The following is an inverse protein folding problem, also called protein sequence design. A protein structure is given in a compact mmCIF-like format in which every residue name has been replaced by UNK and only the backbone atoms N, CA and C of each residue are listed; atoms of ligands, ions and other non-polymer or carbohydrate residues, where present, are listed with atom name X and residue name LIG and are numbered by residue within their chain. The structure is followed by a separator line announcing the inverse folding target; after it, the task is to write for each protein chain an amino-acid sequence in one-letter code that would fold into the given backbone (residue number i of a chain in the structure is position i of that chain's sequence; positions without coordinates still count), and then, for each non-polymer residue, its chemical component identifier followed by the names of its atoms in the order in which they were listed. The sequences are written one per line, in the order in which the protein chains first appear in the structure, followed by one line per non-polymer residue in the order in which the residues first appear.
data_IF_260105981994
#
_entry.id   IF_260105981994
#
_cell.length_a   1.000
_cell.length_b   1.000
_cell.length_c   1.000
_cell.angle_alpha   90.00
_cell.angle_beta   90.00
_cell.angle_gamma   90.00
#
_symmetry.space_group_name_H-M   'P 1'
#
loop_
_entity.id
_entity.type
_entity.pdbx_description
1 polymer ?
#
# COMPACT_ATOMS: atom_id res chain seq x y z
N UNK A 1 -48.96 -26.65 -3.51
CA UNK A 1 -48.41 -26.30 -1.68
C UNK A 1 -47.47 -27.15 -1.40
N UNK A 2 -46.04 -26.62 -2.00
CA UNK A 2 -44.69 -27.19 -1.71
C UNK A 2 -43.50 -26.23 -1.26
N UNK A 3 -43.17 -26.93 0.38
CA UNK A 3 -41.92 -26.79 0.30
C UNK A 3 -41.10 -25.25 -0.11
N UNK A 4 -40.82 -24.28 1.27
CA UNK A 4 -39.86 -23.19 1.38
C UNK A 4 -38.59 -23.94 1.57
N UNK A 5 -38.03 -24.17 0.56
CA UNK A 5 -36.40 -24.43 1.04
C UNK A 5 -35.45 -23.13 1.26
N UNK A 6 -34.49 -22.79 2.60
CA UNK A 6 -34.48 -21.16 2.69
C UNK A 6 -32.83 -21.90 1.94
N UNK A 7 -32.93 -20.96 0.50
CA UNK A 7 -30.97 -20.60 0.34
C UNK A 7 -30.57 -19.94 1.29
N UNK A 8 -29.57 -20.55 2.02
CA UNK A 8 -28.75 -19.55 2.99
C UNK A 8 -27.62 -19.55 1.16
N UNK A 9 -27.45 -18.34 1.11
CA UNK A 9 -26.41 -17.80 0.03
C UNK A 9 -25.57 -17.55 0.84
N UNK A 10 -24.27 -19.11 1.45
CA UNK A 10 -23.37 -18.93 1.37
C UNK A 10 -22.29 -17.17 1.03
N UNK A 11 -22.19 -16.35 2.02
CA UNK A 11 -21.01 -15.15 1.68
C UNK A 11 -19.43 -16.06 1.47
N UNK A 12 -19.38 -16.50 0.44
CA UNK A 12 -18.02 -16.62 -0.06
C UNK A 12 -17.19 -15.37 0.04
N UNK A 13 -16.70 -15.69 0.87
CA UNK A 13 -15.29 -14.66 1.32
C UNK A 13 -14.17 -14.22 0.34
N UNK A 14 -14.58 -13.24 -0.20
CA UNK A 14 -13.42 -12.80 -1.44
C UNK A 14 -12.40 -13.00 -0.34
N UNK A 15 -11.59 -14.55 -1.30
CA UNK A 15 -10.25 -14.29 -1.05
C UNK A 15 -9.79 -12.77 -1.69
N UNK A 16 -9.56 -11.88 -0.86
CA UNK A 16 -8.52 -10.84 -1.69
C UNK A 16 -7.04 -11.96 -2.32
N UNK A 17 -6.94 -11.78 -3.07
CA UNK A 17 -5.78 -12.42 -4.06
C UNK A 17 -4.63 -11.05 -3.83
N UNK A 18 -3.51 -11.63 -2.79
CA UNK A 18 -2.37 -10.73 -2.77
C UNK A 18 -1.61 -10.98 -3.80
N UNK A 19 -1.15 -9.40 -4.78
CA UNK A 19 -0.31 -10.19 -5.98
C UNK A 19 1.01 -9.85 -5.27
N UNK A 20 1.96 -10.72 -5.30
CA UNK A 20 3.23 -10.19 -4.85
C UNK A 20 4.02 -9.51 -5.60
N UNK A 21 4.71 -8.41 -5.41
CA UNK A 21 5.64 -7.48 -6.00
C UNK A 21 6.71 -8.57 -6.85
N UNK A 22 6.99 -8.88 -8.29
CA UNK A 22 7.64 -9.32 -8.94
C UNK A 22 7.54 -11.30 -9.46
N UNK A 23 7.57 -11.13 -10.63
CA UNK A 23 7.25 -12.35 -11.73
C UNK A 23 8.43 -13.56 -10.95
N UNK A 24 8.36 -14.55 -10.70
CA UNK A 24 9.36 -15.91 -10.59
C UNK A 24 8.02 -16.76 -11.45
N UNK A 25 8.23 -16.47 -12.54
CA UNK A 25 7.43 -17.42 -13.56
C UNK A 25 7.92 -19.29 -13.58
N UNK A 26 6.68 -20.01 -13.04
CA UNK A 26 7.13 -21.08 -13.84
C UNK A 26 6.74 -22.33 -12.86
N UNK A 27 6.14 -22.88 -12.90
CA UNK A 27 6.13 -24.00 -11.85
C UNK A 27 7.13 -25.11 -11.52
N UNK A 28 7.63 -25.20 -10.28
CA UNK A 28 8.33 -26.38 -9.62
C UNK A 28 8.46 -26.29 -8.52
N UNK A 29 7.73 -27.38 -7.67
CA UNK A 29 8.05 -28.01 -6.22
C UNK A 29 9.80 -28.15 -5.80
N UNK A 30 10.49 -27.05 -5.46
CA UNK A 30 11.87 -27.25 -5.09
C UNK A 30 11.83 -25.78 -3.85
N UNK A 31 11.81 -26.66 -2.58
CA UNK A 31 11.84 -26.05 -1.41
C UNK A 31 13.34 -25.06 -0.98
N UNK A 32 13.69 -24.58 -1.94
CA UNK A 32 15.42 -24.57 -1.71
C UNK A 32 15.17 -22.80 -1.04
N UNK A 33 14.88 -22.29 -0.07
CA UNK A 33 15.14 -21.13 0.45
C UNK A 33 16.16 -20.97 0.51
N UNK A 34 16.62 -19.70 0.21
CA UNK A 34 18.29 -19.19 0.09
C UNK A 34 18.84 -19.23 1.29
N UNK A 35 20.12 -19.63 1.72
CA UNK A 35 21.33 -19.90 3.20
C UNK A 35 20.67 -18.32 3.34
N UNK A 36 20.71 -18.53 4.97
CA UNK A 36 20.47 -17.35 5.99
C UNK A 36 21.68 -16.22 5.96
N UNK A 37 21.70 -15.26 5.73
CA UNK A 37 22.78 -14.35 6.00
C UNK A 37 23.00 -13.79 7.80
N UNK A 38 23.79 -13.49 7.94
CA UNK A 38 24.50 -13.05 8.91
C UNK A 38 24.43 -11.82 9.33
N UNK A 39 23.16 -10.79 8.55
CA UNK A 39 23.24 -9.48 8.53
C UNK A 39 22.41 -8.84 9.85
N UNK A 40 23.25 -7.74 10.68
CA UNK A 40 22.43 -7.03 11.05
C UNK A 40 22.37 -7.87 12.98
N UNK A 41 23.68 -8.64 12.78
CA UNK A 41 23.44 -9.85 14.05
C UNK A 41 23.61 -9.09 15.50
N UNK A 42 23.93 -7.83 15.60
CA UNK A 42 23.38 -7.13 16.61
C UNK A 42 22.14 -6.57 17.45
N UNK A 43 21.38 -6.70 16.64
CA UNK A 43 19.86 -7.43 16.72
C UNK A 43 19.59 -8.29 17.48
N UNK A 44 18.74 -7.78 18.61
CA UNK A 44 18.43 -9.28 19.57
C UNK A 44 16.80 -9.94 19.09
N UNK A 45 17.16 -10.71 18.72
CA UNK A 45 16.38 -11.67 18.65
C UNK A 45 15.80 -12.47 19.27
N UNK A 46 14.79 -12.72 20.19
CA UNK A 46 13.99 -13.83 21.25
C UNK A 46 13.16 -14.65 20.76
N UNK A 47 13.16 -15.80 21.92
CA UNK A 47 12.12 -16.77 20.81
C UNK A 47 11.09 -15.94 21.66
N UNK A 48 9.63 -16.31 20.97
CA UNK A 48 8.22 -16.06 21.24
C UNK A 48 7.29 -16.86 21.04
N UNK A 49 5.73 -16.85 21.71
CA UNK A 49 5.16 -17.35 21.65
C UNK A 49 3.96 -17.04 21.75
N UNK A 50 3.66 -15.63 21.38
CA UNK A 50 2.36 -14.78 20.88
C UNK A 50 1.30 -15.05 19.95
N UNK A 51 0.44 -15.13 20.18
CA UNK A 51 -0.69 -15.74 18.87
C UNK A 51 -0.55 -14.32 18.07
N UNK A 52 -0.24 -15.36 16.67
CA UNK A 52 -0.35 -13.97 15.82
C UNK A 52 -1.97 -13.25 15.63
N UNK A 53 -2.26 -12.24 15.12
CA UNK A 53 -3.01 -11.61 14.45
C UNK A 53 -4.68 -12.41 13.98
N UNK A 54 -5.57 -12.73 14.16
CA UNK A 54 -6.61 -13.43 13.76
C UNK A 54 -6.71 -12.75 12.19
N UNK A 55 -6.60 -12.07 12.09
CA UNK A 55 -6.76 -10.87 10.48
C UNK A 55 -5.64 -10.82 9.93
N UNK A 56 -4.82 -11.47 10.51
CA UNK A 56 -3.20 -11.29 9.61
C UNK A 56 -2.81 -12.36 9.15
N UNK A 57 -1.87 -12.12 8.08
CA UNK A 57 -1.57 -13.74 7.40
C UNK A 57 -1.28 -15.33 7.41
N UNK A 58 -0.65 -14.58 9.28
CA UNK A 58 -0.60 -16.14 9.59
C UNK A 58 -1.58 -16.36 11.17
N UNK A 59 -2.20 -15.72 10.86
CA UNK A 59 -3.68 -15.95 12.18
C UNK A 59 -4.38 -17.31 12.40
N UNK A 60 -3.31 -18.39 12.67
CA UNK A 60 -3.85 -19.54 13.00
C UNK A 60 -2.22 -20.26 13.57
N UNK A 61 -1.36 -19.31 13.62
CA UNK A 61 -0.22 -19.67 14.32
C UNK A 61 0.27 -18.71 15.58
N UNK A 62 1.49 -19.57 16.34
CA UNK A 62 1.88 -18.45 16.98
C UNK A 62 3.39 -17.97 16.78
N UNK A 63 3.87 -16.74 17.23
CA UNK A 63 5.04 -16.25 16.74
C UNK A 63 6.14 -17.33 17.25
N UNK A 64 7.31 -17.07 16.66
CA UNK A 64 8.51 -17.87 17.14
C UNK A 64 9.47 -16.80 17.41
N UNK A 65 9.88 -15.90 17.25
CA UNK A 65 10.73 -15.12 17.71
C UNK A 65 10.14 -13.60 17.70
N UNK A 66 10.84 -12.50 18.51
CA UNK A 66 10.28 -11.49 18.57
C UNK A 66 11.46 -10.56 18.78
N UNK A 67 11.18 -9.33 18.20
CA UNK A 67 12.31 -8.23 18.44
C UNK A 67 11.42 -7.02 19.26
N UNK A 68 12.08 -6.36 19.83
CA UNK A 68 11.61 -5.24 20.32
C UNK A 68 10.02 -4.55 19.68
N UNK A 69 10.17 -4.81 17.94
CA UNK A 69 8.92 -4.23 17.67
C UNK A 69 8.16 -5.11 16.43
N UNK A 70 8.83 -5.80 16.53
CA UNK A 70 8.07 -7.36 15.97
C UNK A 70 7.98 -8.46 16.11
N UNK A 71 6.86 -9.00 15.94
CA UNK A 71 6.78 -10.67 16.05
C UNK A 71 6.63 -11.42 14.77
N UNK A 72 7.26 -12.35 14.94
CA UNK A 72 7.68 -13.15 13.68
C UNK A 72 7.10 -14.82 13.38
N UNK A 73 6.23 -14.72 12.52
CA UNK A 73 5.41 -15.93 12.41
C UNK A 73 5.79 -16.78 11.70
N UNK A 74 5.32 -17.99 10.86
CA UNK A 74 5.59 -18.44 9.83
C UNK A 74 5.17 -19.63 9.37
N UNK A 75 4.68 -19.98 7.88
CA UNK A 75 3.30 -20.72 7.31
C UNK A 75 4.51 -21.48 6.95
N UNK A 76 3.73 -23.23 6.49
CA UNK A 76 4.80 -23.87 6.18
C UNK A 76 6.68 -24.57 6.90
N UNK A 77 7.30 -24.36 6.06
CA UNK A 77 8.87 -25.13 6.33
C UNK A 77 9.75 -24.10 6.17
N UNK A 78 10.32 -23.40 7.05
CA UNK A 78 11.19 -22.13 6.98
C UNK A 78 12.47 -22.13 8.19
N UNK A 79 13.23 -22.15 7.54
CA UNK A 79 14.43 -22.41 8.91
C UNK A 79 14.86 -21.35 9.85
N UNK A 80 15.07 -21.71 11.27
CA UNK A 80 14.98 -20.45 12.15
C UNK A 80 16.08 -19.55 12.19
N UNK A 81 16.83 -19.71 11.27
CA UNK A 81 17.98 -18.68 11.15
C UNK A 81 17.45 -18.01 9.85
N UNK A 82 16.53 -18.57 8.79
CA UNK A 82 16.40 -17.12 7.88
C UNK A 82 14.88 -16.66 9.15
N UNK A 83 14.15 -17.16 9.50
CA UNK A 83 13.47 -16.51 10.08
C UNK A 83 13.63 -15.32 11.25
N UNK A 84 15.30 -15.59 11.76
CA UNK A 84 16.12 -14.90 12.76
C UNK A 84 16.71 -13.88 11.53
N UNK A 85 17.09 -13.48 10.35
CA UNK A 85 17.58 -13.00 9.15
C UNK A 85 16.36 -12.30 8.97
N UNK A 86 15.46 -12.49 8.79
CA UNK A 86 13.93 -11.77 8.63
C UNK A 86 13.83 -11.10 9.74
N UNK A 87 13.77 -11.44 10.66
CA UNK A 87 13.45 -10.21 12.23
C UNK A 87 14.52 -9.47 12.09
N UNK A 88 16.09 -9.36 12.16
CA UNK A 88 17.06 -8.41 11.95
C UNK A 88 16.53 -7.49 11.44
N UNK A 89 16.47 -8.04 9.92
CA UNK A 89 16.33 -6.83 8.45
C UNK A 89 15.01 -6.32 8.83
N UNK A 90 13.31 -6.56 9.68
CA UNK A 90 12.54 -5.95 9.75
C UNK A 90 12.60 -4.87 11.02
N UNK A 91 13.75 -5.24 11.71
CA UNK A 91 13.92 -4.47 13.04
C UNK A 91 14.75 -3.61 12.97
N UNK A 92 15.83 -3.59 11.80
CA UNK A 92 16.83 -3.05 11.71
C UNK A 92 16.33 -1.51 10.34
N UNK A 93 15.59 -2.29 9.58
CA UNK A 93 15.52 -1.11 8.49
C UNK A 93 13.75 -0.07 9.19
N UNK A 94 13.20 -0.54 10.47
CA UNK A 94 11.90 -0.04 11.05
C UNK A 94 12.79 0.95 12.03
N UNK A 95 14.44 0.61 12.36
CA UNK A 95 15.04 1.60 13.19
C UNK A 95 15.81 2.34 12.24
N UNK A 96 16.26 2.31 11.26
CA UNK A 96 16.45 3.36 10.05
C UNK A 96 15.54 4.41 10.09
N UNK A 97 14.54 3.64 9.32
CA UNK A 97 13.37 4.34 8.83
C UNK A 97 12.67 5.37 9.95
N UNK A 98 12.90 5.34 11.50
CA UNK A 98 11.96 5.92 12.48
C UNK A 98 13.14 7.15 12.52
N UNK A 99 14.70 6.88 12.70
CA UNK A 99 15.39 7.86 12.49
C UNK A 99 15.63 8.68 11.47
N UNK A 100 15.34 8.32 9.79
CA UNK A 100 15.60 9.26 8.43
C UNK A 100 14.20 10.20 8.96
N UNK A 101 12.96 9.59 9.16
CA UNK A 101 11.75 10.52 9.11
C UNK A 101 11.25 10.85 10.16
N UNK A 102 12.50 10.84 11.38
CA UNK A 102 12.07 11.50 12.90
C UNK A 102 10.77 10.92 13.41
N UNK A 103 10.65 10.00 12.92
CA UNK A 103 9.07 9.58 13.44
C UNK A 103 9.52 8.91 14.76
N UNK A 104 8.52 8.42 15.90
CA UNK A 104 8.54 7.76 16.94
C UNK A 104 7.57 6.55 17.03
N UNK A 105 7.92 4.88 16.48
CA UNK A 105 6.94 3.88 16.65
C UNK A 105 5.57 3.88 17.39
N UNK A 106 5.50 4.53 18.37
CA UNK A 106 4.26 4.52 19.61
C UNK A 106 3.53 5.97 18.67
N UNK A 107 3.94 6.80 18.74
CA UNK A 107 2.70 7.66 18.24
C UNK A 107 2.81 8.45 16.65
N UNK A 108 3.16 7.32 16.32
CA UNK A 108 3.20 7.58 14.58
C UNK A 108 2.71 6.53 14.06
N UNK A 109 3.34 5.44 14.53
CA UNK A 109 2.71 4.20 13.93
C UNK A 109 2.01 3.08 14.71
N UNK A 110 1.76 3.72 15.58
CA UNK A 110 0.87 2.78 16.73
C UNK A 110 1.57 1.53 17.57
N UNK A 111 2.97 1.39 17.07
CA UNK A 111 3.82 0.21 17.52
C UNK A 111 4.04 0.23 19.39
N UNK A 112 3.64 -1.05 19.74
CA UNK A 112 4.55 -0.71 20.86
C UNK A 112 4.51 -2.20 21.55
N UNK A 113 4.97 -2.70 22.54
CA UNK A 113 5.18 -4.45 23.06
C UNK A 113 4.45 -5.18 22.93
N UNK A 114 2.54 -4.13 23.06
CA UNK A 114 1.64 -4.93 23.28
C UNK A 114 1.11 -5.32 21.68
N UNK A 115 1.11 -4.47 20.98
CA UNK A 115 1.08 -4.30 19.61
C UNK A 115 1.86 -4.05 18.91
N UNK A 116 2.66 -5.32 18.50
CA UNK A 116 3.81 -5.39 17.70
C UNK A 116 3.50 -5.45 16.11
N UNK A 117 4.31 -5.29 15.41
CA UNK A 117 3.90 -5.58 13.74
C UNK A 117 4.42 -7.00 13.91
N UNK A 118 3.65 -7.13 12.74
CA UNK A 118 3.76 -8.93 12.62
C UNK A 118 5.04 -8.91 10.89
N UNK A 119 5.29 -10.22 11.34
CA UNK A 119 6.13 -10.59 9.58
C UNK A 119 5.74 -12.07 9.95
N UNK A 120 4.86 -12.40 8.66
CA UNK A 120 4.77 -13.74 8.14
C UNK A 120 5.53 -14.31 7.56
N UNK A 121 6.12 -14.81 7.70
CA UNK A 121 7.22 -16.07 6.77
C UNK A 121 6.62 -16.68 5.98
N UNK A 122 5.94 -16.71 4.73
CA UNK A 122 5.02 -17.79 4.18
C UNK A 122 5.84 -18.61 2.94
N UNK A 123 6.14 -19.95 3.01
CA UNK A 123 7.35 -20.69 2.06
C UNK A 123 6.57 -20.72 0.62
N UNK A 124 5.14 -20.32 0.26
CA UNK A 124 4.78 -20.22 -0.90
C UNK A 124 4.92 -18.93 -1.65
N UNK A 125 4.81 -17.74 -0.70
CA UNK A 125 5.38 -16.71 -1.22
C UNK A 125 7.09 -16.20 -2.29
N UNK A 126 7.67 -17.49 -2.06
CA UNK A 126 9.28 -17.29 -2.76
C UNK A 126 10.10 -15.99 -2.71
N UNK A 127 10.34 -15.50 -3.15
CA UNK A 127 11.14 -14.02 -3.76
C UNK A 127 10.24 -12.98 -3.30
N UNK A 128 8.68 -13.40 -2.82
CA UNK A 128 8.03 -12.28 -3.15
C UNK A 128 7.65 -11.32 -1.51
N UNK A 129 7.33 -10.37 -1.59
CA UNK A 129 6.60 -10.30 -0.23
C UNK A 129 5.30 -9.21 -0.88
N UNK A 130 4.53 -8.44 0.54
CA UNK A 130 3.10 -7.74 0.40
C UNK A 130 3.31 -7.07 2.07
N UNK A 131 2.95 -5.56 2.02
CA UNK A 131 2.75 -5.19 3.29
C UNK A 131 0.99 -4.27 3.52
N UNK A 132 0.89 -4.55 4.49
CA UNK A 132 -0.63 -4.28 5.06
C UNK A 132 -0.90 -3.62 6.39
N UNK A 133 -1.43 -2.85 7.16
CA UNK A 133 -1.84 -2.16 8.58
C UNK A 133 -1.03 -3.09 9.52
N UNK A 134 -0.87 -4.65 9.60
CA UNK A 134 -0.22 -5.32 10.91
C UNK A 134 0.84 -5.54 10.82
N UNK A 135 1.51 -5.18 9.15
CA UNK A 135 2.99 -5.82 9.23
C UNK A 135 3.22 -6.08 7.76
N UNK A 136 3.69 -7.50 7.62
CA UNK A 136 4.04 -7.67 5.86
C UNK A 136 4.77 -8.89 6.26
N UNK A 137 3.96 -9.98 4.88
CA UNK A 137 4.68 -10.96 4.39
C UNK A 137 5.77 -11.33 3.79
N UNK A 138 6.67 -12.07 3.62
CA UNK A 138 8.14 -12.14 2.88
C UNK A 138 7.96 -13.73 2.28
N UNK A 139 8.45 -13.72 1.65
CA UNK A 139 8.81 -15.48 0.79
C UNK A 139 10.24 -15.71 1.44
N UNK A 140 11.02 -17.07 1.78
CA UNK A 140 12.11 -17.17 2.42
C UNK A 140 13.50 -17.26 1.43
N UNK A 141 12.83 -17.06 0.25
CA UNK A 141 14.05 -17.17 -0.87
C UNK A 141 14.94 -16.28 -1.25
N UNK A 142 15.05 -15.05 -0.73
CA UNK A 142 15.90 -14.10 -0.54
C UNK A 142 17.08 -14.26 0.53
N UNK A 143 18.00 -13.23 0.39
CA UNK A 143 19.06 -13.48 1.38
C UNK A 143 19.60 -12.03 1.58
N UNK A 144 20.51 -11.59 2.18
CA UNK A 144 21.68 -10.79 2.40
C UNK A 144 20.57 -9.39 2.03
N UNK A 145 21.12 -8.82 0.98
CA UNK A 145 21.21 -7.47 0.49
C UNK A 145 19.60 -7.67 -0.51
N UNK A 146 19.10 -8.56 -0.47
CA UNK A 146 18.08 -8.74 -1.68
C UNK A 146 16.93 -8.98 -0.57
N UNK A 147 17.06 -9.17 0.50
CA UNK A 147 16.31 -9.22 1.48
C UNK A 147 15.94 -8.48 2.36
N UNK A 148 17.16 -7.70 2.47
CA UNK A 148 17.19 -5.82 3.02
C UNK A 148 16.17 -4.68 2.38
N UNK A 149 16.15 -5.58 0.97
CA UNK A 149 15.58 -4.38 0.08
C UNK A 149 14.32 -4.50 -0.54
N UNK A 150 14.00 -6.08 -0.11
CA UNK A 150 12.29 -6.54 0.13
C UNK A 150 11.91 -6.16 1.00
N UNK A 151 12.26 -6.31 2.30
CA UNK A 151 11.63 -6.02 3.35
C UNK A 151 11.48 -4.49 3.44
N UNK A 152 12.69 -3.90 3.14
CA UNK A 152 12.92 -2.01 2.90
C UNK A 152 11.45 -1.44 2.11
N UNK A 153 11.34 -2.40 0.96
CA UNK A 153 10.16 -2.14 -0.07
C UNK A 153 8.52 -2.56 0.77
N UNK A 154 8.36 -3.49 1.77
CA UNK A 154 7.04 -4.16 1.89
C UNK A 154 6.42 -3.15 3.32
N UNK A 155 7.86 -2.75 3.73
CA UNK A 155 7.71 -2.26 5.08
C UNK A 155 7.12 -0.83 4.66
N UNK A 156 7.14 -0.51 3.63
CA UNK A 156 6.75 0.93 3.32
C UNK A 156 4.93 0.81 2.90
N UNK A 157 4.56 -0.04 2.70
CA UNK A 157 3.28 -0.67 2.73
C UNK A 157 2.72 -0.64 3.69
N UNK A 158 3.55 -1.09 4.84
CA UNK A 158 3.16 -0.97 6.01
C UNK A 158 2.71 0.08 6.24
N UNK A 159 3.64 1.16 6.19
CA UNK A 159 3.65 2.71 6.78
C UNK A 159 2.21 3.37 6.29
N UNK A 160 2.03 3.29 4.68
CA UNK A 160 1.26 3.31 4.15
C UNK A 160 0.06 3.02 4.19
N UNK A 161 -0.18 2.06 4.76
CA UNK A 161 -1.40 1.85 5.50
C UNK A 161 -1.63 1.79 6.48
N UNK A 162 -0.65 2.24 7.33
CA UNK A 162 -0.91 2.46 9.01
C UNK A 162 -1.27 4.21 8.87
N UNK A 163 -1.07 4.94 8.41
CA UNK A 163 -1.24 6.32 8.07
C UNK A 163 -2.47 6.61 7.31
N UNK A 164 -2.51 5.74 6.13
CA UNK A 164 -3.96 6.26 5.56
C UNK A 164 -5.53 5.55 6.50
N UNK A 165 -5.12 4.44 7.27
CA UNK A 165 -6.05 3.62 7.55
C UNK A 165 -6.75 2.31 6.92
N UNK A 166 -7.40 1.59 8.09
CA UNK A 166 -7.50 0.33 7.55
C UNK A 166 -8.38 -0.14 6.27
N UNK A 167 -8.52 1.35 5.28
CA UNK A 167 -8.78 0.70 4.10
C UNK A 167 -7.47 0.42 3.23
N UNK A 168 -6.52 0.67 3.68
CA UNK A 168 -5.71 0.10 2.93
C UNK A 168 -5.16 1.27 1.83
N UNK A 169 -3.97 0.36 1.29
CA UNK A 169 -3.75 1.37 -0.11
C UNK A 169 -4.75 1.70 -1.21
N UNK A 170 -5.74 0.85 -1.15
CA UNK A 170 -7.16 1.42 -2.28
C UNK A 170 -7.59 2.68 -2.21
N UNK A 171 -7.11 3.86 -0.94
CA UNK A 171 -7.36 5.11 -0.87
C UNK A 171 -6.24 5.72 -1.13
N UNK A 172 -4.51 5.29 -1.83
CA UNK A 172 -3.98 5.66 -2.15
C UNK A 172 -3.76 5.11 -3.96
N UNK A 173 -3.20 5.69 -4.71
CA UNK A 173 -2.89 5.68 -6.13
C UNK A 173 -2.16 4.41 -6.36
N UNK A 174 -2.15 3.24 -6.86
CA UNK A 174 -1.14 2.25 -6.86
C UNK A 174 0.21 2.88 -7.49
N UNK A 175 -0.13 3.86 -8.55
CA UNK A 175 1.55 4.09 -8.80
C UNK A 175 2.34 4.84 -7.74
N UNK A 176 1.58 5.44 -6.81
CA UNK A 176 1.96 6.79 -5.76
C UNK A 176 2.82 5.68 -4.31
N UNK A 177 1.91 4.46 -4.14
CA UNK A 177 2.67 3.59 -3.13
C UNK A 177 3.33 2.75 -3.63
N UNK A 178 3.48 2.58 -4.57
CA UNK A 178 4.41 1.93 -5.53
C UNK A 178 5.91 2.75 -5.51
N UNK A 179 5.75 3.58 -6.36
CA UNK A 179 6.49 4.84 -6.11
C UNK A 179 7.50 5.06 -4.96
N UNK A 180 6.59 5.49 -4.22
CA UNK A 180 7.05 5.87 -2.13
C UNK A 180 8.19 4.79 -2.02
N UNK A 181 7.10 3.27 -2.27
CA UNK A 181 8.10 2.11 -1.54
C UNK A 181 9.25 1.91 -2.15
N UNK A 182 9.14 2.02 -3.98
CA UNK A 182 10.52 1.73 -4.56
C UNK A 182 11.71 2.80 -3.98
N UNK A 183 11.48 3.83 -4.54
CA UNK A 183 11.79 5.40 -4.67
C UNK A 183 12.59 5.01 -3.13
N UNK A 184 12.07 5.10 -1.92
CA UNK A 184 12.89 4.94 -0.27
C UNK A 184 13.03 3.52 -0.17
N UNK A 185 13.35 2.45 -1.07
CA UNK A 185 14.25 1.20 -1.09
C UNK A 185 15.06 1.09 -1.84
N UNK A 186 14.71 0.67 -2.95
CA UNK A 186 15.56 0.13 -4.24
C UNK A 186 16.30 1.50 -5.15
N UNK A 187 15.07 2.33 -5.36
CA UNK A 187 15.49 3.80 -5.83
C UNK A 187 15.66 3.41 -7.09
N UNK A 188 14.94 1.97 -7.77
CA UNK A 188 15.23 1.86 -9.22
C UNK A 188 14.56 2.52 -9.84
N UNK A 189 14.90 2.75 -11.09
CA UNK A 189 14.64 3.69 -12.28
C UNK A 189 15.33 3.21 -13.60
N UNK A 190 13.80 3.52 -14.18
CA UNK A 190 13.89 3.36 -15.73
C UNK A 190 14.72 4.48 -16.20
N UNK A 191 15.32 4.14 -17.82
CA UNK A 191 15.58 4.88 -19.26
C UNK A 191 14.71 5.72 -19.34
N UNK A 192 15.00 6.82 -20.11
CA UNK A 192 13.95 7.23 -20.97
C UNK A 192 13.07 6.38 -22.33
N UNK A 193 14.47 5.23 -23.06
CA UNK A 193 13.52 4.45 -23.48
C UNK A 193 12.76 3.51 -22.87
N UNK A 194 13.03 2.75 -21.87
CA UNK A 194 12.17 1.78 -21.02
C UNK A 194 10.68 2.74 -20.54
N UNK A 195 11.07 3.88 -19.84
CA UNK A 195 9.94 4.78 -20.09
C UNK A 195 8.48 5.25 -21.12
N UNK A 196 9.49 5.06 -22.06
CA UNK A 196 9.25 5.67 -23.58
C UNK A 196 7.82 4.03 -24.28
N UNK A 197 8.99 3.17 -23.75
CA UNK A 197 8.17 2.32 -24.02
C UNK A 197 7.21 1.82 -23.06
N UNK A 198 7.79 1.69 -21.40
CA UNK A 198 6.30 1.30 -20.58
C UNK A 198 4.86 1.90 -21.00
N UNK A 199 5.33 3.69 -21.46
CA UNK A 199 4.18 4.46 -21.79
C UNK A 199 3.13 3.99 -22.74
N UNK A 200 3.91 3.63 -24.15
CA UNK A 200 3.81 2.97 -25.25
C UNK A 200 2.79 1.62 -25.45
N UNK A 201 3.25 1.11 -24.38
CA UNK A 201 2.69 -0.36 -24.46
C UNK A 201 0.91 -0.29 -23.53
N UNK A 202 1.28 0.50 -22.36
CA UNK A 202 0.17 1.07 -21.78
C UNK A 202 -0.75 1.90 -21.89
N UNK A 203 -0.24 3.00 -22.97
CA UNK A 203 -1.40 4.06 -23.55
C UNK A 203 -1.44 5.04 -22.36
N UNK A 204 -0.77 4.93 -21.04
CA UNK A 204 -1.43 6.27 -20.10
C UNK A 204 0.36 6.25 -19.35
N UNK A 205 0.34 7.65 -18.70
CA UNK A 205 1.60 7.71 -17.74
C UNK A 205 1.68 6.91 -16.51
N UNK A 206 2.53 6.83 -16.00
CA UNK A 206 2.71 5.82 -15.17
C UNK A 206 2.04 5.86 -14.03
N UNK A 207 1.38 7.55 -13.91
CA UNK A 207 0.30 8.04 -12.18
C UNK A 207 -1.05 7.41 -12.66
N UNK A 208 -1.36 7.18 -14.01
CA UNK A 208 -2.65 6.67 -13.97
C UNK A 208 -3.16 4.98 -13.55
N UNK A 209 -2.16 4.39 -13.23
CA UNK A 209 -2.24 3.11 -12.60
C UNK A 209 -2.65 2.87 -11.30
N UNK A 210 -4.36 3.11 -11.04
CA UNK A 210 -4.81 2.98 -9.75
C UNK A 210 -5.17 1.75 -9.58
N UNK A 211 -5.61 1.25 -7.98
CA UNK A 211 -5.73 0.06 -7.33
C UNK A 211 -6.40 -1.16 -8.10
N UNK A 212 -7.68 -0.77 -8.52
CA UNK A 212 -8.89 -1.60 -9.07
C UNK A 212 -8.39 -1.98 -10.43
N UNK A 213 -7.99 -3.06 -10.20
CA UNK A 213 -8.15 -4.28 -11.37
C UNK A 213 -6.81 -3.81 -12.67
N UNK A 214 -6.86 -2.46 -12.60
CA UNK A 214 -6.21 -2.18 -13.71
C UNK A 214 -4.49 -2.42 -13.98
N UNK A 215 -3.71 -2.55 -12.42
CA UNK A 215 -2.52 -2.90 -12.23
C UNK A 215 -2.38 -4.61 -13.16
N UNK A 216 -3.36 -5.24 -12.93
CA UNK A 216 -3.20 -6.40 -13.26
C UNK A 216 -3.48 -6.48 -14.74
N UNK A 217 -4.42 -5.36 -15.30
CA UNK A 217 -4.46 -5.25 -16.90
C UNK A 217 -3.24 -4.42 -17.27
N UNK A 218 -2.76 -4.08 -16.49
CA UNK A 218 -1.61 -3.20 -17.10
C UNK A 218 0.15 -4.43 -17.19
N UNK A 219 0.00 -5.49 -16.15
CA UNK A 219 0.94 -6.63 -15.94
C UNK A 219 0.53 -7.21 -17.20
N UNK A 220 -0.79 -7.60 -17.42
CA UNK A 220 -1.07 -8.27 -18.77
C UNK A 220 -0.58 -7.77 -20.05
N UNK A 221 -0.24 -6.62 -20.22
CA UNK A 221 -0.28 -5.30 -21.11
C UNK A 221 1.55 -5.22 -21.09
N UNK A 222 1.91 -5.08 -20.23
CA UNK A 222 3.78 -4.83 -20.21
C UNK A 222 3.97 -6.55 -20.98
N UNK A 223 4.92 -6.13 -21.79
CA UNK A 223 6.02 -6.89 -22.62
C UNK A 223 7.29 -7.46 -21.73
N UNK A 224 7.37 -6.47 -20.71
CA UNK A 224 8.31 -6.50 -19.32
C UNK A 224 8.57 -5.52 -18.04
N UNK A 225 7.73 -6.85 -16.92
CA UNK A 225 6.98 -6.11 -15.80
C UNK A 225 7.92 -5.62 -14.91
N UNK A 226 9.37 -4.97 -15.40
CA UNK A 226 10.66 -4.99 -14.67
C UNK A 226 10.25 -3.13 -14.84
N UNK A 227 9.92 -2.76 -16.09
CA UNK A 227 9.43 -1.48 -16.36
C UNK A 227 9.29 -0.67 -15.28
N UNK A 228 7.78 -1.59 -14.31
CA UNK A 228 6.25 -0.78 -14.14
C UNK A 228 7.18 0.03 -12.53
N UNK A 229 7.90 -0.63 -11.92
CA UNK A 229 8.34 -0.16 -10.24
C UNK A 229 9.00 1.14 -10.97
N UNK A 230 9.94 0.94 -11.75
CA UNK A 230 11.34 1.40 -12.20
C UNK A 230 10.15 3.66 -12.80
N UNK A 231 8.90 2.75 -13.49
CA UNK A 231 8.34 3.90 -14.19
C UNK A 231 7.45 4.79 -13.06
N UNK A 232 7.15 4.20 -12.04
CA UNK A 232 6.47 5.18 -11.17
C UNK A 232 7.39 5.35 -9.97
N UNK A 233 8.55 5.24 -9.88
CA UNK A 233 9.13 6.03 -9.09
C UNK A 233 9.96 7.13 -9.80
N UNK A 234 10.05 7.23 -11.41
CA UNK A 234 10.20 8.61 -12.28
C UNK A 234 9.11 9.46 -11.94
N UNK A 235 8.18 9.35 -11.57
CA UNK A 235 7.36 10.38 -10.97
C UNK A 235 7.49 10.90 -9.83
N UNK A 236 7.66 9.88 -8.49
CA UNK A 236 8.18 10.48 -7.20
C UNK A 236 9.25 11.58 -7.60
N UNK A 237 10.10 11.55 -8.31
CA UNK A 237 11.84 11.82 -8.80
C UNK A 237 10.99 13.67 -9.52
N UNK A 238 10.49 13.30 -10.00
CA UNK A 238 10.20 14.60 -10.60
C UNK A 238 8.91 15.19 -9.40
N UNK A 239 8.45 14.55 -8.58
CA UNK A 239 8.14 15.79 -7.45
C UNK A 239 9.36 16.20 -6.64
N UNK A 240 10.50 15.15 -6.74
CA UNK A 240 11.05 15.85 -6.21
C UNK A 240 12.12 17.45 -6.53
N UNK A 241 12.14 17.12 -7.66
CA UNK A 241 12.86 18.14 -8.89
C UNK A 241 12.33 19.47 -8.35
N UNK A 242 10.57 19.40 -8.30
CA UNK A 242 10.16 20.19 -7.42
C UNK A 242 10.07 20.71 -6.75
N UNK A 243 10.96 20.49 -5.75
CA UNK A 243 11.20 20.64 -4.53
C UNK A 243 10.57 20.18 -3.32
N UNK A 244 9.75 18.83 -3.48
CA UNK A 244 9.06 17.72 -2.56
C UNK A 244 10.02 17.58 -1.96
N UNK A 245 9.56 17.12 -0.42
CA UNK A 245 10.65 16.86 0.66
C UNK A 245 9.69 15.12 0.73
N UNK A 246 10.52 13.69 1.23
CA UNK A 246 10.34 12.57 1.32
C UNK A 246 9.05 12.55 2.69
N UNK A 247 9.21 13.73 3.32
CA UNK A 247 8.33 14.06 4.46
C UNK A 247 6.66 14.27 3.72
N UNK A 248 6.49 15.71 2.66
CA UNK A 248 5.16 15.94 2.07
C UNK A 248 5.07 14.62 1.18
N UNK A 249 5.59 13.72 0.77
CA UNK A 249 4.80 12.45 0.31
C UNK A 249 4.24 11.23 1.20
N UNK A 250 4.84 11.19 2.89
CA UNK A 250 4.48 10.65 3.59
C UNK A 250 3.05 11.42 4.22
N UNK A 251 3.34 12.80 4.03
CA UNK A 251 1.90 13.60 4.25
C UNK A 251 0.68 13.44 3.28
N UNK A 252 0.62 13.52 2.14
CA UNK A 252 -0.32 12.72 1.43
C UNK A 252 -1.30 11.70 2.03
N UNK A 253 -0.31 10.45 2.66
CA UNK A 253 -0.95 9.08 3.20
C UNK A 253 -1.82 9.94 4.29
N UNK A 254 -1.26 10.95 5.12
CA UNK A 254 -1.89 11.52 6.32
C UNK A 254 -3.16 12.08 6.33
N UNK A 255 -2.99 13.23 4.87
CA UNK A 255 -4.61 13.77 4.63
C UNK A 255 -5.40 12.75 4.11
N UNK A 256 -5.30 11.60 2.86
CA UNK A 256 -6.03 11.01 3.07
C UNK A 256 -6.77 10.31 4.45
N UNK A 257 -5.82 9.96 5.36
CA UNK A 257 -6.71 9.60 7.03
C UNK A 257 -7.72 10.80 7.01
N UNK A 258 -7.48 11.89 7.19
CA UNK A 258 -7.63 12.81 7.62
C UNK A 258 -9.38 13.34 6.74
N UNK A 259 -8.92 13.69 5.48
CA UNK A 259 -10.15 13.20 4.48
C UNK A 259 -11.46 12.16 5.07
N UNK A 260 -10.82 11.14 4.89
CA UNK A 260 -11.38 10.27 5.43
C UNK A 260 -12.23 10.20 7.10
N UNK A 261 -11.23 10.52 7.60
CA UNK A 261 -12.00 10.98 9.18
C UNK A 261 -12.95 12.43 9.14
N UNK A 262 -13.06 13.25 7.82
CA UNK A 262 -13.70 14.22 8.36
C UNK A 262 -15.05 13.84 7.19
N UNK A 263 -14.85 12.64 6.50
CA UNK A 263 -16.25 11.89 5.79
C UNK A 263 -16.79 11.05 6.84
N UNK A 264 -15.88 10.35 7.53
CA UNK A 264 -17.06 9.72 9.04
C UNK A 264 -17.66 11.12 9.74
N UNK A 265 -17.12 11.87 10.09
CA UNK A 265 -17.84 12.96 11.12
C UNK A 265 -19.25 13.92 10.49
N UNK A 266 -19.48 13.67 8.76
CA UNK A 266 -20.19 14.22 7.95
C UNK A 266 -21.27 12.94 8.02
N UNK A 267 -21.10 11.83 7.43
CA UNK A 267 -21.75 10.87 7.94
C UNK A 267 -22.44 10.82 9.21
N UNK A 268 -21.33 11.11 10.28
CA UNK A 268 -22.48 10.46 11.40
C UNK A 268 -23.28 11.77 11.98
N UNK A 269 -22.93 13.00 11.50
CA UNK A 269 -23.68 14.38 11.52
C UNK A 269 -25.08 13.89 10.58
N UNK A 270 -24.98 13.34 9.57
CA UNK A 270 -26.22 13.31 8.72
C UNK A 270 -26.81 12.08 9.29
N UNK A 271 -26.55 10.67 10.53
CA UNK A 271 -27.11 9.82 11.00
C UNK A 271 -28.16 10.32 11.88
N UNK A 272 -26.88 11.46 13.04
CA UNK A 272 -27.78 12.39 14.21
C UNK A 272 -28.65 13.03 13.77
N UNK A 273 -28.78 13.57 12.61
CA UNK A 273 -29.95 14.52 12.15
C UNK A 273 -31.40 13.57 11.60
N UNK A 274 -31.07 12.18 11.72
CA UNK A 274 -32.16 11.58 11.13
C UNK A 274 -32.44 11.08 9.92
N UNK A 275 -31.38 11.28 8.97
CA UNK A 275 -30.95 10.86 7.68
C UNK A 275 -31.02 9.60 7.27
N UNK A 276 -31.60 9.04 6.45
CA UNK A 276 -31.30 7.63 6.00
C UNK A 276 -29.94 7.57 5.06
N UNK A 277 -29.15 6.86 5.86
CA UNK A 277 -27.50 6.71 5.12
C UNK A 277 -27.64 5.09 5.05
N UNK A 278 -26.85 4.67 4.26
CA UNK A 278 -26.00 3.93 4.44
C UNK A 278 -25.30 2.95 5.56
N UNK A 279 -25.09 2.61 6.38
CA UNK A 279 -24.10 2.09 7.90
C UNK A 279 -22.56 2.17 6.92
N UNK A 280 -21.91 2.78 7.74
CA UNK A 280 -20.42 3.06 7.73
C UNK A 280 -19.88 2.05 7.92
N UNK A 281 -18.90 1.31 7.32
CA UNK A 281 -17.96 0.60 7.69
C UNK A 281 -17.10 1.00 8.69
N UNK A 282 -16.49 0.02 10.41
CA UNK A 282 -16.32 0.77 10.91
C UNK A 282 -14.33 0.90 10.50
N UNK A 283 -14.68 0.54 9.45
CA UNK A 283 -12.69 0.62 8.60
C UNK A 283 -13.13 1.40 7.49
N UNK A 284 -14.18 1.62 6.73
CA UNK A 284 -13.89 2.62 5.95
C UNK A 284 -15.07 3.21 5.81
N UNK A 285 -15.25 4.52 5.09
CA UNK A 285 -16.26 5.28 5.15
C UNK A 285 -16.99 5.29 3.15
N UNK A 286 -18.25 5.81 3.85
CA UNK A 286 -19.03 6.40 2.49
C UNK A 286 -18.61 7.88 2.38
N UNK A 287 -17.71 8.56 1.68
CA UNK A 287 -17.60 9.99 1.28
C UNK A 287 -18.60 9.72 0.07
N UNK A 288 -19.08 11.23 -0.57
CA UNK A 288 -20.52 11.38 -1.38
C UNK A 288 -20.31 12.18 -1.92
N UNK A 289 -19.87 12.39 -3.36
CA UNK A 289 -20.19 13.82 -3.87
C UNK A 289 -21.55 14.30 -4.72
N UNK A 290 -22.66 13.73 -4.33
CA UNK A 290 -23.76 13.57 -4.83
C UNK A 290 -24.49 14.66 -3.53
N UNK A 291 -25.03 16.30 -3.70
CA UNK A 291 -25.70 16.34 -2.76
C UNK A 291 -27.38 15.48 -2.35
N UNK A 292 -27.64 14.81 -3.24
CA UNK A 292 -28.75 14.34 -2.84
C UNK A 292 -29.17 12.78 -2.24
N UNK A 293 -27.48 12.23 -1.71
CA UNK A 293 -27.37 11.43 -1.00
C UNK A 293 -27.54 11.85 0.38
N UNK A 294 -27.15 12.79 1.13
CA UNK A 294 -26.65 13.52 2.14
C UNK A 294 -27.62 14.87 2.20
N UNK A 295 -28.83 14.80 2.99
CA UNK A 295 -29.35 16.16 2.86
C UNK A 295 -28.95 17.46 3.58
N UNK A 296 -27.86 17.26 4.46
CA UNK A 296 -26.36 18.45 4.63
C UNK A 296 -25.70 18.50 3.14
N UNK A 297 -26.22 17.41 1.95
CA UNK A 297 -25.21 18.49 0.49
C UNK A 297 -24.08 17.27 0.47
N UNK A 298 -23.21 17.90 -0.57
CA UNK A 298 -22.24 16.61 -0.66
C UNK A 298 -21.09 16.72 0.24
N UNK A 299 -20.38 15.53 0.27
CA UNK A 299 -19.24 16.13 1.33
C UNK A 299 -17.58 16.76 1.31
N UNK A 300 -17.78 17.25 1.56
CA UNK A 300 -16.82 18.51 1.69
C UNK A 300 -15.30 18.16 2.51
N UNK A 301 -14.15 18.59 1.63
CA UNK A 301 -12.78 18.51 2.69
C UNK A 301 -12.22 19.97 1.62
N UNK A 302 -11.66 21.27 3.04
CA UNK A 302 -11.08 22.59 2.56
C UNK A 302 -11.88 23.10 1.33
N UNK A 303 -12.84 22.86 1.16
CA UNK A 303 -13.96 23.35 -0.06
C UNK A 303 -14.04 22.72 -1.66
N UNK A 304 -13.02 21.55 -1.75
CA UNK A 304 -13.58 20.66 -2.63
C UNK A 304 -14.49 19.60 -2.14
N UNK A 305 -15.17 18.84 -3.11
CA UNK A 305 -16.49 18.20 -2.83
C UNK A 305 -15.38 16.84 -3.18
N UNK A 306 -15.80 15.68 -2.19
CA UNK A 306 -15.04 14.74 -1.96
C UNK A 306 -15.90 13.49 -2.73
N UNK A 307 -15.56 12.54 -3.42
CA UNK A 307 -16.08 11.95 -4.71
C UNK A 307 -15.91 10.43 -3.50
N UNK A 308 -16.34 9.21 -3.12
CA UNK A 308 -16.37 8.10 -2.58
C UNK A 308 -15.63 6.83 -3.07
N UNK A 309 -16.22 6.87 -4.12
CA UNK A 309 -15.66 5.68 -5.38
C UNK A 309 -14.72 6.93 -6.57
N UNK A 310 -13.39 6.17 -6.16
CA UNK A 310 -12.51 6.70 -6.97
C UNK A 310 -12.65 6.18 -8.28
N UNK A 311 -13.31 6.63 -9.16
CA UNK A 311 -13.18 6.44 -10.57
C UNK A 311 -12.50 5.31 -11.44
N UNK A 312 -13.95 4.27 -11.11
CA UNK A 312 -13.65 3.02 -11.88
C UNK A 312 -13.54 3.50 -13.37
N UNK A 313 -12.69 3.36 -14.14
CA UNK A 313 -12.83 3.97 -15.73
C UNK A 313 -13.54 2.91 -16.28
N UNK A 314 -14.10 1.98 -15.76
CA UNK A 314 -15.12 0.79 -16.71
C UNK A 314 -16.18 1.32 -15.64
N UNK A 315 -17.15 2.26 -14.71
CA UNK A 315 -17.45 2.63 -14.19
C UNK A 315 -18.85 3.46 -15.67
N UNK A 316 -19.75 3.06 -15.16
CA UNK A 316 -20.91 4.09 -16.39
C UNK A 316 -21.30 5.51 -16.47
N UNK A 317 -21.05 5.86 -14.90
CA UNK A 317 -20.68 7.34 -14.36
C UNK A 317 -20.37 7.95 -13.33
N UNK A 318 -18.94 8.82 -13.69
CA UNK A 318 -18.06 9.38 -12.55
C UNK A 318 -19.20 10.37 -11.39
N UNK A 319 -18.72 9.87 -9.98
CA UNK A 319 -19.50 10.10 -8.91
C UNK A 319 -18.85 11.90 -9.27
N UNK A 320 -19.47 12.74 -9.16
CA UNK A 320 -18.84 14.41 -9.06
C UNK A 320 -17.88 14.91 -7.81
N UNK A 321 -17.20 15.76 -8.16
CA UNK A 321 -15.95 15.65 -7.51
C UNK A 321 -14.65 14.80 -7.61
N UNK A 322 -13.60 15.21 -6.84
CA UNK A 322 -12.30 14.32 -6.78
C UNK A 322 -12.36 13.45 -5.28
N UNK A 323 -11.26 12.50 -5.82
CA UNK A 323 -11.09 11.69 -4.78
C UNK A 323 -10.29 11.74 -3.60
N UNK A 324 -10.46 11.60 -2.42
CA UNK A 324 -9.53 11.25 -1.72
C UNK A 324 -8.01 11.64 -1.55
N UNK A 325 -7.19 11.09 -2.42
CA UNK A 325 -5.96 10.87 -3.06
C UNK A 325 -5.78 12.24 -3.65
N UNK A 326 -6.61 12.74 -5.02
CA UNK A 326 -6.77 13.65 -6.01
C UNK A 326 -6.72 14.91 -4.78
N UNK A 327 -7.18 14.61 -3.98
CA UNK A 327 -7.66 15.97 -3.22
C UNK A 327 -6.28 15.80 -1.89
N UNK A 328 -5.91 14.95 -1.52
CA UNK A 328 -4.88 15.07 -0.55
C UNK A 328 -3.53 15.22 -1.32
N UNK A 329 -3.19 14.84 -2.55
CA UNK A 329 -2.24 15.12 -3.24
C UNK A 329 -2.11 16.72 -3.90
N UNK A 330 -2.85 17.56 -4.23
CA UNK A 330 -3.28 18.37 -4.66
C UNK A 330 -2.85 19.55 -3.38
N UNK A 331 -3.69 19.38 -2.06
CA UNK A 331 -3.38 20.28 -0.75
C UNK A 331 -1.69 20.12 -0.42
N UNK A 332 -1.11 18.98 -0.59
CA UNK A 332 0.31 18.58 -0.11
C UNK A 332 1.14 19.73 -1.78
N UNK A 333 0.95 19.01 -2.91
CA UNK A 333 2.01 19.01 -4.23
C UNK A 333 1.78 20.67 -4.37
N UNK A 334 0.56 21.07 -4.42
CA UNK A 334 0.42 22.55 -4.61
C UNK A 334 1.36 23.89 -4.57
N UNK A 335 1.70 23.75 -3.56
CA UNK A 335 2.99 24.90 -2.76
C UNK A 335 4.03 24.83 -3.83
N UNK A 336 4.00 23.08 -4.88
CA UNK A 336 5.12 23.38 -5.47
C UNK A 336 4.83 23.52 -6.83
N UNK A 337 3.73 23.95 -7.29
CA UNK A 337 3.32 23.52 -8.66
C UNK A 337 2.86 22.90 -9.22
N UNK A 338 2.85 21.34 -8.74
CA UNK A 338 2.41 20.20 -9.10
C UNK A 338 0.76 19.86 -8.62
N UNK A 339 0.18 19.66 -9.57
CA UNK A 339 -1.35 19.39 -9.24
C UNK A 339 -1.36 17.91 -10.08
N UNK A 340 -2.26 16.94 -9.34
CA UNK A 340 -2.51 15.75 -9.72
C UNK A 340 -2.96 15.71 -11.41
N UNK A 341 -3.80 16.97 -11.71
CA UNK A 341 -4.21 16.47 -12.84
C UNK A 341 -2.67 16.95 -14.07
N UNK A 342 -1.93 17.47 -13.63
CA UNK A 342 -0.85 17.84 -14.23
C UNK A 342 0.39 17.04 -14.29
N UNK A 343 0.45 15.98 -13.45
CA UNK A 343 1.02 14.60 -13.37
C UNK A 343 0.56 14.06 -14.42
N UNK A 344 -0.91 13.75 -14.26
CA UNK A 344 -1.83 13.11 -14.90
C UNK A 344 -1.91 13.35 -16.49
N UNK A 345 -1.57 14.51 -17.08
CA UNK A 345 -1.64 14.60 -18.42
C UNK A 345 -0.38 13.89 -19.12
N UNK A 346 -0.62 13.37 -20.15
CA UNK A 346 0.99 12.42 -21.21
C UNK A 346 1.66 13.14 -21.45
N UNK A 347 1.17 14.12 -21.77
CA UNK A 347 2.07 15.60 -22.80
C UNK A 347 2.86 16.25 -21.60
N UNK A 348 2.40 16.77 -20.18
CA UNK A 348 3.08 17.62 -19.50
C UNK A 348 3.79 16.41 -18.78
N UNK A 349 3.11 15.00 -18.32
CA UNK A 349 3.82 14.24 -17.54
C UNK A 349 5.41 14.34 -19.09
N UNK A 350 5.50 14.00 -19.96
CA UNK A 350 6.75 13.67 -20.66
C UNK A 350 7.46 15.06 -21.06
N UNK A 351 6.79 15.87 -21.15
CA UNK A 351 7.84 17.42 -21.31
C UNK A 351 8.55 17.87 -19.70
N UNK A 352 8.23 17.33 -18.74
CA UNK A 352 8.58 17.42 -17.31
C UNK A 352 9.22 16.47 -16.74
N UNK A 353 8.87 15.38 -17.00
CA UNK A 353 9.33 14.31 -16.09
C UNK A 353 10.50 13.25 -17.27
N UNK A 354 10.32 13.33 -18.28
CA UNK A 354 10.89 12.82 -19.37
C UNK A 354 12.32 13.83 -20.04
N UNK A 355 12.18 14.78 -20.30
CA UNK A 355 12.37 15.70 -20.63
C UNK A 355 13.25 17.02 -19.87
N UNK A 356 12.69 16.81 -18.69
CA UNK A 356 13.10 17.74 -17.71
C UNK A 356 14.11 17.51 -16.71
N UNK A 357 14.27 16.04 -16.67
CA UNK A 357 15.50 15.61 -15.66
C UNK A 357 16.66 15.26 -16.42
#
# INVERSE_FOLDING_TARGET
MRSNAAVLCLCLLSSTWLFGCTEDGGGGSSSDSSAASNIYSHISVKTDSTAMSTTGHCFDTNSKFRTDHFIIGSKGSVSDAKMQEIARVAQNTLNVDLAAYSWNAWSDLKVDYSNPLEVCVIASEGSNGAGNDLGFVVGPNRSGSDLDNLVKHELKHTYQSRLIGPTGLNDSHTWFAEAVATGLSTNETVSDTQLNAFISQVSITPTQVTHDGLQDMVMMRLSDGSTEYGSYNMALRYLQTQGASIQDLWEVFKIINQIEQSCKADHQAAVANGEVVNPVDPQSTSCTGYASTYSSGETMWNGEIISGSMDDPLAPNPEPGKSKFHVAFDYVMSSYGVTYDNIDDETAFRNTVINGM
#
